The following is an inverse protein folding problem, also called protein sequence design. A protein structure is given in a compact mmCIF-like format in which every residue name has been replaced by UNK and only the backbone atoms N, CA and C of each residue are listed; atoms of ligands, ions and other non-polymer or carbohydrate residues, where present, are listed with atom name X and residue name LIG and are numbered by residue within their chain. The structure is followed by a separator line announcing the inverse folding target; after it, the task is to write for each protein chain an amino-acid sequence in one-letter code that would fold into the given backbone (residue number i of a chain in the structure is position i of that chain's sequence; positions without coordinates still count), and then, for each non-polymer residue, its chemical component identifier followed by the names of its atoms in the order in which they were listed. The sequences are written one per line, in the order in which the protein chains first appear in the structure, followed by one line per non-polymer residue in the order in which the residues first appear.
data_IF_538500236435
#
_entry.id   IF_538500236435
#
_cell.length_a   1.000
_cell.length_b   1.000
_cell.length_c   1.000
_cell.angle_alpha   90.00
_cell.angle_beta   90.00
_cell.angle_gamma   90.00
#
_symmetry.space_group_name_H-M   'P 1'
#
loop_
_entity.id
_entity.type
_entity.pdbx_description
1 polymer ?
#
# COMPACT_ATOMS: atom_id res chain seq x y z
N UNK A 1 -18.99 -10.07 -7.33
CA UNK A 1 -17.77 -9.64 -8.36
C UNK A 1 -17.85 -8.53 -7.77
N UNK A 2 -18.25 -8.10 -6.43
CA UNK A 2 -17.54 -6.49 -5.70
C UNK A 2 -16.07 -7.03 -4.77
N UNK A 3 -15.76 -7.52 -4.09
CA UNK A 3 -14.90 -7.43 -2.68
C UNK A 3 -13.85 -7.64 -3.65
N UNK A 4 -13.44 -8.63 -4.71
CA UNK A 4 -12.03 -8.98 -5.35
C UNK A 4 -11.24 -7.46 -5.91
N UNK A 5 -12.10 -7.54 -6.94
CA UNK A 5 -12.05 -5.75 -7.17
C UNK A 5 -11.63 -4.92 -6.56
N UNK A 6 -12.36 -4.56 -5.53
CA UNK A 6 -12.11 -3.53 -4.72
C UNK A 6 -10.80 -3.53 -3.79
N UNK A 7 -10.86 -5.05 -3.62
CA UNK A 7 -9.29 -5.41 -2.75
C UNK A 7 -8.20 -4.83 -4.21
N UNK A 8 -8.06 -5.29 -5.19
CA UNK A 8 -6.95 -5.09 -6.44
C UNK A 8 -6.83 -3.36 -6.59
N UNK A 9 -7.77 -2.87 -6.63
CA UNK A 9 -7.97 -1.47 -6.78
C UNK A 9 -7.40 -0.59 -5.46
N UNK A 10 -7.71 -1.34 -4.26
CA UNK A 10 -7.58 -0.57 -3.31
C UNK A 10 -5.50 -0.72 -3.05
N UNK A 11 -4.92 -1.66 -3.50
CA UNK A 11 -3.99 -1.90 -3.46
C UNK A 11 -2.98 -1.43 -4.47
N UNK A 12 -3.60 -1.24 -5.71
CA UNK A 12 -2.86 -0.96 -6.52
C UNK A 12 -2.88 0.64 -6.97
N UNK A 13 -4.10 1.12 -6.63
CA UNK A 13 -4.05 2.78 -6.67
C UNK A 13 -3.25 2.91 -5.03
N UNK A 14 -3.24 2.78 -3.91
CA UNK A 14 -2.60 2.87 -2.56
C UNK A 14 -1.23 2.96 -2.67
N UNK A 15 -0.70 1.95 -3.58
CA UNK A 15 0.81 1.35 -3.64
C UNK A 15 1.30 2.54 -4.67
N UNK A 16 0.45 2.60 -6.25
CA UNK A 16 0.42 3.94 -6.89
C UNK A 16 1.09 5.16 -6.63
N UNK A 17 0.45 5.44 -5.85
CA UNK A 17 0.20 6.99 -4.99
C UNK A 17 1.35 7.17 -4.21
N UNK A 18 1.66 6.12 -3.08
CA UNK A 18 2.74 6.09 -2.37
C UNK A 18 4.06 5.98 -2.93
N UNK A 19 4.23 5.39 -4.10
CA UNK A 19 5.37 5.63 -5.14
C UNK A 19 5.67 6.13 -5.50
N UNK A 20 4.60 6.75 -6.43
CA UNK A 20 4.51 8.00 -7.08
C UNK A 20 5.35 9.38 -6.29
N UNK A 21 4.49 9.61 -5.17
CA UNK A 21 4.82 10.44 -4.69
C UNK A 21 6.55 10.28 -3.26
N UNK A 22 7.11 8.86 -3.23
CA UNK A 22 8.21 8.34 -2.81
C UNK A 22 9.24 8.78 -3.73
N UNK A 23 8.88 8.83 -5.34
CA UNK A 23 9.65 8.83 -6.01
C UNK A 23 9.67 10.01 -6.52
N UNK A 24 8.74 11.07 -6.49
CA UNK A 24 8.57 12.45 -6.70
C UNK A 24 9.42 13.21 -5.74
N UNK A 25 9.57 12.96 -4.42
CA UNK A 25 10.16 13.59 -3.70
C UNK A 25 12.09 13.01 -3.89
N UNK A 26 11.87 11.68 -4.19
CA UNK A 26 13.51 11.43 -4.58
C UNK A 26 14.01 12.25 -5.46
N UNK A 27 13.51 12.22 -6.31
CA UNK A 27 13.89 12.85 -7.60
C UNK A 27 14.25 14.65 -7.40
N UNK A 28 13.03 15.01 -6.82
CA UNK A 28 13.53 16.76 -5.81
C UNK A 28 14.58 16.48 -5.35
N UNK A 29 14.54 15.65 -4.53
CA UNK A 29 15.84 15.73 -3.70
C UNK A 29 17.22 15.63 -4.49
N UNK A 30 17.26 14.41 -5.23
CA UNK A 30 18.48 13.73 -6.58
C UNK A 30 18.86 15.31 -6.62
N UNK A 31 17.98 16.20 -7.25
CA UNK A 31 18.01 17.04 -8.41
C UNK A 31 18.33 18.85 -7.78
N UNK A 32 18.54 18.61 -6.42
CA UNK A 32 18.74 19.88 -5.54
C UNK A 32 20.01 19.42 -4.50
N UNK A 33 20.32 18.25 -4.66
CA UNK A 33 21.54 17.57 -2.91
C UNK A 33 22.82 18.52 -3.95
N UNK A 34 22.89 19.04 -5.07
CA UNK A 34 24.47 19.40 -5.87
C UNK A 34 24.31 21.23 -5.39
N UNK A 35 23.02 21.72 -4.56
CA UNK A 35 23.44 22.85 -4.08
C UNK A 35 23.35 23.20 -2.50
N UNK A 36 23.60 21.62 -2.01
CA UNK A 36 24.07 21.72 -0.61
C UNK A 36 25.28 22.43 0.03
N UNK A 37 25.32 23.50 0.73
CA UNK A 37 26.47 24.42 1.04
C UNK A 37 26.48 25.17 0.27
N UNK A 38 26.00 25.81 -1.30
CA UNK A 38 25.96 26.54 -2.22
C UNK A 38 24.89 27.56 -1.70
N UNK A 39 23.40 27.15 -1.39
CA UNK A 39 22.85 28.14 -0.70
C UNK A 39 22.43 28.12 0.41
N UNK A 40 22.02 29.57 0.61
CA UNK A 40 21.41 29.46 2.35
C UNK A 40 20.29 28.18 3.09
N UNK A 41 20.87 27.48 3.76
CA UNK A 41 20.41 26.39 4.39
C UNK A 41 19.53 26.11 4.43
N UNK A 42 18.33 27.42 4.89
CA UNK A 42 16.55 27.51 5.49
C UNK A 42 16.30 27.30 3.85
N UNK A 43 16.42 27.99 2.93
CA UNK A 43 16.15 27.63 1.76
C UNK A 43 16.37 26.24 1.05
N UNK A 44 17.61 26.00 0.82
CA UNK A 44 18.01 24.12 0.65
C UNK A 44 16.98 23.45 1.50
N UNK A 45 16.23 23.65 2.91
CA UNK A 45 15.44 22.53 3.69
C UNK A 45 14.58 22.82 3.02
N UNK A 46 14.07 24.33 2.89
CA UNK A 46 12.72 24.30 2.31
C UNK A 46 12.25 23.67 0.67
N UNK A 47 13.34 23.34 0.25
CA UNK A 47 13.20 22.95 -1.52
C UNK A 47 13.06 21.44 -1.01
N UNK A 48 14.15 20.84 -0.20
CA UNK A 48 14.32 19.67 -0.13
C UNK A 48 13.51 18.57 1.14
N UNK A 49 12.89 19.18 1.84
CA UNK A 49 11.65 18.55 2.52
C UNK A 49 10.36 18.20 1.78
N UNK A 50 10.16 16.77 2.73
CA UNK A 50 8.94 16.13 2.35
C UNK A 50 7.65 16.90 1.95
N UNK A 51 7.05 17.18 1.28
CA UNK A 51 5.78 18.09 1.43
C UNK A 51 4.89 17.62 1.71
N UNK A 52 3.75 18.33 1.93
CA UNK A 52 2.93 17.75 3.10
C UNK A 52 1.78 16.70 2.29
N UNK A 53 1.96 17.42 1.24
CA UNK A 53 1.18 16.54 0.46
C UNK A 53 1.82 15.11 -0.25
N UNK A 54 3.12 14.88 -0.81
CA UNK A 54 4.43 13.83 -0.68
C UNK A 54 3.66 12.65 0.72
N UNK A 55 3.74 13.30 2.06
CA UNK A 55 3.64 12.70 3.59
C UNK A 55 2.06 12.29 3.36
N UNK A 56 1.10 13.24 2.91
CA UNK A 56 -0.22 12.24 2.70
C UNK A 56 -0.44 11.06 1.76
N UNK A 57 -0.07 11.65 0.82
CA UNK A 57 -0.20 10.32 -0.54
C UNK A 57 0.57 9.26 -0.33
N UNK A 58 1.71 9.64 0.14
CA UNK A 58 2.46 8.01 1.24
C UNK A 58 1.82 7.86 2.22
N UNK A 59 1.09 8.49 3.05
CA UNK A 59 0.37 7.71 4.59
C UNK A 59 -0.89 6.92 4.24
N UNK A 60 -1.90 7.97 3.03
CA UNK A 60 -2.84 7.70 2.98
C UNK A 60 -2.70 5.97 1.31
N UNK A 61 -2.05 6.27 1.01
CA UNK A 61 -1.41 5.21 -0.29
C UNK A 61 -1.07 3.90 0.11
N UNK A 62 -0.39 3.85 1.63
CA UNK A 62 -0.06 2.61 2.29
C UNK A 62 -0.98 1.83 2.92
N UNK A 63 -2.22 3.03 3.78
CA UNK A 63 -3.22 2.67 4.54
C UNK A 63 -4.35 2.12 3.63
N UNK A 64 -4.42 2.75 2.25
CA UNK A 64 -5.21 1.90 1.26
C UNK A 64 -5.21 0.64 0.80
N UNK A 65 -3.34 0.61 0.56
CA UNK A 65 -2.61 -0.73 0.11
C UNK A 65 -3.26 -1.78 1.25
N UNK A 66 -3.22 -1.44 2.47
CA UNK A 66 -3.13 -2.17 4.04
C UNK A 66 -4.77 -2.69 3.73
N UNK A 67 -5.22 -2.01 3.99
CA UNK A 67 -7.04 -2.26 3.98
C UNK A 67 -7.22 -3.47 2.56
N UNK A 68 -6.66 -2.85 1.55
CA UNK A 68 -6.91 -3.63 -0.01
C UNK A 68 -6.43 -5.36 0.66
N UNK A 69 -5.32 -5.17 1.45
CA UNK A 69 -4.76 -6.87 1.50
C UNK A 69 -5.61 -7.12 2.85
N UNK A 70 -5.89 -6.60 3.83
CA UNK A 70 -6.84 -7.52 4.87
C UNK A 70 -8.10 -7.99 3.86
N UNK A 71 -8.54 -6.59 3.05
CA UNK A 71 -10.16 -7.54 2.72
C UNK A 71 -9.34 -9.14 1.91
N UNK A 72 -7.86 -8.87 0.98
CA UNK A 72 -7.70 -9.78 0.21
C UNK A 72 -7.72 -11.33 0.86
N UNK A 73 -7.07 -11.23 2.02
CA UNK A 73 -6.99 -12.35 3.09
C UNK A 73 -8.24 -13.29 3.44
N UNK A 74 -8.47 -12.09 4.47
CA UNK A 74 -10.01 -12.26 4.81
C UNK A 74 -11.20 -13.30 3.66
N UNK A 75 -10.82 -12.72 2.53
CA UNK A 75 -11.62 -13.59 1.53
C UNK A 75 -11.06 -14.85 0.98
N UNK A 76 -9.72 -15.10 1.18
CA UNK A 76 -8.76 -16.35 1.13
C UNK A 76 -9.23 -16.94 1.91
N UNK A 77 -8.82 -16.98 3.44
CA UNK A 77 -9.34 -17.75 4.79
C UNK A 77 -10.83 -17.94 4.25
N UNK A 78 -11.95 -17.04 4.41
CA UNK A 78 -12.92 -17.63 4.11
C UNK A 78 -13.34 -18.69 3.39
N UNK A 79 -12.81 -18.89 2.32
CA UNK A 79 -12.94 -19.70 0.83
C UNK A 79 -12.09 -21.31 1.14
N UNK A 80 -11.28 -20.94 2.13
CA UNK A 80 -10.41 -22.38 2.32
C UNK A 80 -11.47 -23.13 3.42
N UNK A 81 -12.30 -22.25 4.18
CA UNK A 81 -13.27 -22.79 5.08
C UNK A 81 -14.11 -23.96 4.70
N UNK A 82 -14.64 -23.89 3.50
CA UNK A 82 -16.08 -25.32 2.99
C UNK A 82 -14.86 -26.55 3.35
N UNK A 83 -14.23 -26.34 2.36
CA UNK A 83 -13.35 -27.63 2.40
C UNK A 83 -13.20 -28.89 3.49
N UNK A 84 -12.70 -27.55 4.64
CA UNK A 84 -12.07 -28.39 5.94
C UNK A 84 -13.61 -29.15 6.44
N UNK A 85 -15.08 -28.35 6.47
CA UNK A 85 -16.43 -29.08 6.88
C UNK A 85 -16.89 -30.33 6.01
N UNK A 86 -16.64 -30.58 4.99
CA UNK A 86 -16.88 -31.17 4.59
C UNK A 86 -16.37 -32.83 4.00
N UNK A 87 -14.74 -32.46 4.81
CA UNK A 87 -13.66 -33.82 4.60
C UNK A 87 -14.25 -34.36 6.07
N UNK A 88 -14.50 -33.81 6.85
CA UNK A 88 -15.51 -33.87 8.40
C UNK A 88 -16.53 -34.82 8.60
N UNK A 89 -17.44 -34.83 7.27
CA UNK A 89 -18.70 -35.48 7.49
C UNK A 89 -18.41 -36.81 6.57
N UNK A 90 -17.73 -37.16 5.55
CA UNK A 90 -17.44 -38.29 4.89
C UNK A 90 -16.80 -39.72 5.74
N UNK A 91 -16.45 -39.46 6.70
CA UNK A 91 -15.79 -40.84 7.47
C UNK A 91 -16.52 -41.66 8.43
N UNK A 92 -17.84 -41.13 8.35
CA UNK A 92 -18.90 -41.70 9.41
C UNK A 92 -19.69 -42.57 8.65
N UNK A 93 -19.88 -43.38 8.15
CA UNK A 93 -21.04 -44.16 7.50
C UNK A 93 -19.99 -45.70 6.53
N UNK A 94 -19.56 -46.68 7.74
CA UNK A 94 -19.19 -47.81 7.00
C UNK A 94 -19.07 -48.70 8.69
N UNK A 95 -20.33 -48.82 9.35
CA UNK A 95 -20.23 -49.81 9.94
C UNK A 95 -21.86 -50.59 9.80
#
# INVERSE_FOLDING_TARGET
MTSAVIASVLIGAGMAAAVTAGLGYLTRFSMFDALYGEIDTSLYLRITEVTSFEMTAILLGLAAALIGLVVAITRAVALRRPRAREAGRGGDRRE
#
